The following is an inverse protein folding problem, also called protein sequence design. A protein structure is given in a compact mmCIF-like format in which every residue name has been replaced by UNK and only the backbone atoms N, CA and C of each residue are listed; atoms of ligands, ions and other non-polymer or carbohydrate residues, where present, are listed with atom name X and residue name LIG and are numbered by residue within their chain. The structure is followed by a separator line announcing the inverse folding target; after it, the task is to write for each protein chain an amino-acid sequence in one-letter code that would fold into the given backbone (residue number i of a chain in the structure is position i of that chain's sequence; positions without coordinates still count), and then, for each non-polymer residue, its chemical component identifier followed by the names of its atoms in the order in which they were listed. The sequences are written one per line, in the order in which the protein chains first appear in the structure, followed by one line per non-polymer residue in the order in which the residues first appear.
data_IF_737583994931
#
_entry.id   IF_737583994931
#
_cell.length_a   1.000
_cell.length_b   1.000
_cell.length_c   1.000
_cell.angle_alpha   90.00
_cell.angle_beta   90.00
_cell.angle_gamma   90.00
#
_symmetry.space_group_name_H-M   'P 1'
#
loop_
_entity.id
_entity.type
_entity.pdbx_description
1 polymer ?
#
# COMPACT_ATOMS: atom_id res chain seq x y z
N UNK A 1 15.33 23.55 7.05
CA UNK A 1 15.04 22.01 6.65
C UNK A 1 14.76 22.30 5.18
N UNK A 2 14.90 20.83 5.04
CA UNK A 2 15.19 20.66 3.10
C UNK A 2 13.55 20.96 2.57
N UNK A 3 12.59 20.52 3.13
CA UNK A 3 11.28 21.55 2.59
C UNK A 3 11.35 22.96 2.29
N UNK A 4 12.18 23.78 3.25
CA UNK A 4 12.25 25.43 2.52
C UNK A 4 12.97 25.93 2.05
N UNK A 5 14.16 24.99 1.20
CA UNK A 5 15.30 25.34 0.58
C UNK A 5 14.20 25.72 -0.69
N UNK A 6 15.11 26.91 -1.28
CA UNK A 6 14.14 27.90 -2.37
C UNK A 6 14.63 27.06 -3.72
N UNK A 7 16.30 26.51 -3.65
CA UNK A 7 16.50 25.92 -4.95
C UNK A 7 16.20 24.27 -5.03
N UNK A 8 14.71 24.11 -5.63
CA UNK A 8 14.76 22.62 -5.65
C UNK A 8 15.25 21.78 -6.86
N UNK A 9 15.72 22.29 -7.59
CA UNK A 9 16.46 21.60 -8.93
C UNK A 9 17.71 21.54 -8.03
N UNK A 10 18.41 21.76 -7.83
CA UNK A 10 19.96 21.47 -6.82
C UNK A 10 19.41 20.25 -5.65
N UNK A 11 18.40 20.49 -4.77
CA UNK A 11 18.12 19.35 -3.85
C UNK A 11 17.68 18.02 -5.17
N UNK A 12 17.19 18.32 -5.79
CA UNK A 12 16.12 16.88 -6.55
C UNK A 12 17.87 16.22 -7.31
N UNK A 13 18.85 16.81 -7.84
CA UNK A 13 19.63 16.67 -8.64
C UNK A 13 20.82 15.82 -7.47
N UNK A 14 20.21 16.82 -6.22
CA UNK A 14 21.58 15.92 -4.99
C UNK A 14 20.67 14.30 -5.01
N UNK A 15 19.80 14.19 -4.84
CA UNK A 15 18.69 13.34 -4.38
C UNK A 15 19.00 12.18 -5.31
N UNK A 16 19.01 12.63 -6.54
CA UNK A 16 18.94 11.78 -7.93
C UNK A 16 20.17 11.27 -7.44
N UNK A 17 21.43 11.74 -7.60
CA UNK A 17 22.70 11.02 -7.52
C UNK A 17 22.81 10.12 -6.65
N UNK A 18 22.60 10.50 -5.23
CA UNK A 18 22.14 9.52 -4.05
C UNK A 18 21.64 7.77 -4.56
N UNK A 19 20.40 8.24 -5.58
CA UNK A 19 19.42 7.08 -5.62
C UNK A 19 20.54 6.13 -6.78
N UNK A 20 20.77 7.00 -7.47
CA UNK A 20 21.91 6.10 -8.80
C UNK A 20 22.79 5.35 -8.20
N UNK A 21 23.56 5.80 -7.27
CA UNK A 21 24.52 5.55 -6.49
C UNK A 21 24.22 4.00 -5.61
N UNK A 22 23.38 4.16 -5.09
CA UNK A 22 22.63 3.09 -4.37
C UNK A 22 21.67 1.82 -5.18
N UNK A 23 20.97 2.65 -6.05
CA UNK A 23 19.73 1.91 -6.88
C UNK A 23 20.45 1.53 -8.42
N UNK A 24 21.39 2.28 -8.68
CA UNK A 24 21.63 2.46 -10.22
C UNK A 24 20.75 3.02 -11.30
N UNK A 25 20.19 2.02 -11.85
CA UNK A 25 19.62 1.84 -13.26
C UNK A 25 17.96 1.28 -12.81
N UNK A 26 18.00 0.73 -11.43
CA UNK A 26 16.86 -0.25 -10.83
C UNK A 26 15.51 0.70 -10.48
N UNK A 27 14.46 0.62 -11.05
CA UNK A 27 13.07 0.57 -10.47
C UNK A 27 12.26 0.08 -9.80
N UNK A 28 11.98 -0.48 -8.67
CA UNK A 28 11.52 -0.98 -8.00
C UNK A 28 10.04 -0.71 -7.79
N UNK A 29 8.87 -1.52 -8.79
CA UNK A 29 7.44 -1.12 -8.89
C UNK A 29 6.55 -1.64 -7.44
N UNK A 30 5.69 -1.55 -6.88
CA UNK A 30 5.05 -2.03 -5.91
C UNK A 30 3.27 -1.49 -5.96
N UNK A 31 2.46 -2.27 -5.98
CA UNK A 31 1.04 -1.92 -6.05
C UNK A 31 0.08 -2.97 -4.58
N UNK A 32 -0.68 -2.27 -4.21
CA UNK A 32 -0.98 -2.52 -3.43
C UNK A 32 -2.56 -3.33 -3.68
N UNK A 33 -3.72 -3.82 -3.20
CA UNK A 33 -5.15 -3.50 -2.98
C UNK A 33 -5.57 -4.11 -1.36
N UNK A 34 -6.47 -2.76 -1.41
CA UNK A 34 -7.49 -2.55 -0.02
C UNK A 34 -8.13 -4.17 -0.03
N UNK A 35 -7.88 -5.40 0.69
CA UNK A 35 -8.36 -6.50 0.01
C UNK A 35 -9.94 -6.88 1.85
N UNK A 36 -9.56 -6.00 2.75
CA UNK A 36 -10.64 -5.60 2.88
C UNK A 36 -10.47 -4.41 3.83
N UNK A 37 -11.86 -3.90 3.64
CA UNK A 37 -12.20 -2.44 4.11
C UNK A 37 -12.94 -1.96 5.40
N UNK A 38 -12.57 -1.14 6.01
CA UNK A 38 -13.08 -0.54 7.31
C UNK A 38 -13.09 -1.62 8.89
N UNK A 39 -13.76 -1.01 9.86
CA UNK A 39 -14.30 -1.48 10.81
C UNK A 39 -13.02 -1.90 11.50
N UNK A 40 -11.89 -1.63 11.65
CA UNK A 40 -10.40 -1.60 12.21
C UNK A 40 -11.07 -1.32 13.68
N UNK A 41 -10.51 -2.09 14.40
CA UNK A 41 -10.34 -1.82 16.11
C UNK A 41 -9.52 -1.11 16.55
N UNK A 42 -8.36 -0.32 15.59
CA UNK A 42 -7.50 0.54 16.42
C UNK A 42 -7.65 1.60 15.95
N UNK A 43 -7.38 2.23 17.37
CA UNK A 43 -7.96 4.12 17.25
C UNK A 43 -6.66 4.55 16.56
N UNK A 44 -6.11 4.61 15.47
CA UNK A 44 -4.81 5.42 14.83
C UNK A 44 -5.67 6.50 14.31
N UNK A 45 -5.74 7.32 15.08
CA UNK A 45 -5.90 9.26 14.61
C UNK A 45 -6.25 9.63 13.10
N UNK A 46 -5.15 8.91 12.56
CA UNK A 46 -5.42 9.60 10.73
C UNK A 46 -5.71 8.36 9.95
N UNK A 47 -6.30 7.16 10.29
CA UNK A 47 -6.62 6.08 9.47
C UNK A 47 -8.10 6.53 9.26
N UNK A 48 -8.65 5.96 8.03
CA UNK A 48 -9.73 6.22 7.77
C UNK A 48 -10.78 4.74 7.78
N UNK A 49 -9.87 4.08 8.04
CA UNK A 49 -10.59 2.22 8.23
C UNK A 49 -10.49 1.98 9.57
N UNK A 50 -10.27 3.27 10.96
CA UNK A 50 -10.38 2.98 11.99
C UNK A 50 -12.08 3.08 12.45
N UNK A 51 -12.57 1.86 13.21
CA UNK A 51 -13.83 1.85 13.62
C UNK A 51 -14.44 3.00 14.37
N UNK A 52 -13.27 3.61 15.13
CA UNK A 52 -13.55 4.87 16.14
C UNK A 52 -14.31 6.39 15.45
N UNK A 53 -13.89 6.15 14.02
CA UNK A 53 -14.20 7.67 13.80
C UNK A 53 -15.02 7.39 12.49
N UNK A 54 -15.76 8.38 12.55
CA UNK A 54 -16.89 8.75 10.80
C UNK A 54 -16.12 8.90 9.81
N UNK A 55 -16.20 7.87 9.36
CA UNK A 55 -15.39 8.17 7.79
C UNK A 55 -16.54 7.63 6.54
N UNK A 56 -16.53 8.39 5.27
CA UNK A 56 -16.83 7.88 4.46
C UNK A 56 -16.47 6.38 3.38
N UNK A 57 -15.15 5.58 3.88
CA UNK A 57 -14.86 4.81 3.34
C UNK A 57 -16.17 3.50 3.13
N UNK A 58 -16.19 3.22 2.03
CA UNK A 58 -16.79 1.59 1.90
C UNK A 58 -16.37 0.30 2.95
N UNK A 59 -17.16 0.23 3.55
CA UNK A 59 -17.12 -1.19 4.26
C UNK A 59 -17.51 -2.65 3.36
N UNK A 60 -16.20 -3.36 3.62
CA UNK A 60 -16.70 -4.98 3.08
C UNK A 60 -15.45 -5.93 3.80
N UNK A 61 -16.26 -6.63 3.77
CA UNK A 61 -14.99 -8.19 4.38
C UNK A 61 -13.99 -8.43 3.59
N UNK A 62 -13.29 -9.75 3.57
CA UNK A 62 -11.87 -10.08 2.78
C UNK A 62 -12.72 -10.12 1.06
N UNK A 63 -11.90 -9.98 0.46
CA UNK A 63 -12.13 -10.07 -0.94
C UNK A 63 -12.17 -11.68 -1.36
N UNK A 64 -12.90 -11.90 -2.27
CA UNK A 64 -12.80 -13.45 -2.66
C UNK A 64 -11.18 -13.75 -3.34
N UNK A 65 -10.62 -14.49 -2.98
CA UNK A 65 -9.34 -15.19 -3.48
C UNK A 65 -9.20 -15.10 -5.14
N UNK A 66 -10.47 -15.41 -5.47
CA UNK A 66 -10.84 -15.05 -6.96
C UNK A 66 -10.60 -13.58 -7.26
N UNK A 67 -10.67 -12.59 -7.12
CA UNK A 67 -10.76 -11.30 -7.05
C UNK A 67 -9.23 -10.88 -6.79
N UNK A 68 -8.58 -11.48 -5.85
CA UNK A 68 -7.44 -10.99 -4.81
C UNK A 68 -6.28 -11.47 -6.47
N UNK A 69 -6.26 -12.77 -7.05
CA UNK A 69 -5.47 -13.21 -8.05
C UNK A 69 -5.62 -12.60 -9.39
N UNK A 70 -7.02 -12.30 -10.03
CA UNK A 70 -7.38 -11.40 -11.18
C UNK A 70 -6.41 -9.79 -10.68
N UNK A 71 -6.36 -9.10 -9.76
CA UNK A 71 -5.86 -8.22 -9.37
C UNK A 71 -4.26 -8.36 -9.37
N UNK A 72 -3.78 -9.30 -8.31
CA UNK A 72 -2.56 -9.35 -8.95
C UNK A 72 -1.67 -10.02 -10.40
N UNK A 73 -2.61 -10.68 -11.25
CA UNK A 73 -2.35 -11.09 -12.55
C UNK A 73 -2.39 -9.51 -13.78
N UNK A 74 -3.06 -9.07 -13.32
CA UNK A 74 -3.52 -7.40 -14.00
C UNK A 74 -2.08 -6.92 -13.84
N UNK A 75 -1.37 -6.76 -12.28
CA UNK A 75 -0.85 -5.87 -12.61
C UNK A 75 1.00 -6.63 -13.04
N UNK A 76 0.75 -8.03 -12.54
CA UNK A 76 1.97 -8.53 -13.28
C UNK A 76 2.46 -8.02 -14.43
N UNK A 77 1.03 -8.28 -15.19
CA UNK A 77 1.35 -7.98 -16.68
C UNK A 77 1.48 -6.82 -17.14
N UNK A 78 1.50 -6.10 -16.06
CA UNK A 78 1.55 -4.24 -16.34
C UNK A 78 3.34 -4.14 -15.65
N UNK A 79 4.00 -5.40 -15.64
CA UNK A 79 5.42 -5.27 -15.02
C UNK A 79 5.42 -4.94 -13.39
N UNK A 80 4.67 -4.85 -12.61
CA UNK A 80 4.37 -4.38 -11.56
C UNK A 80 5.53 -5.57 -10.43
N UNK A 81 6.12 -5.39 -9.83
CA UNK A 81 7.25 -6.59 -9.34
C UNK A 81 6.75 -6.96 -7.97
N UNK A 82 6.18 -6.38 -7.05
CA UNK A 82 5.67 -6.35 -5.87
C UNK A 82 3.87 -6.41 -5.94
N UNK A 83 3.19 -7.35 -5.10
CA UNK A 83 2.02 -7.14 -4.66
C UNK A 83 1.62 -7.44 -3.33
N UNK A 84 0.82 -6.48 -2.91
CA UNK A 84 0.55 -6.86 -1.72
C UNK A 84 -1.00 -6.71 -1.46
N UNK A 85 -1.42 -7.41 -0.51
CA UNK A 85 -2.91 -7.73 -0.28
C UNK A 85 -2.95 -6.93 1.06
N UNK A 86 -3.53 -5.70 1.33
CA UNK A 86 -3.59 -5.12 1.99
C UNK A 86 -4.97 -4.80 3.37
N UNK A 87 -5.19 -5.36 4.65
CA UNK A 87 -6.31 -5.30 5.05
C UNK A 87 -6.52 -4.39 6.43
N UNK A 88 -7.72 -3.91 6.76
CA UNK A 88 -8.27 -3.45 8.00
C UNK A 88 -8.04 -4.13 8.79
N UNK A 89 -7.80 -3.83 10.41
CA UNK A 89 -7.50 -4.92 11.34
C UNK A 89 -6.27 -4.89 12.20
N UNK A 90 -6.15 -5.25 13.64
CA UNK A 90 -4.93 -5.24 14.02
C UNK A 90 -4.53 -6.63 13.49
N UNK A 91 -4.85 -7.73 12.97
CA UNK A 91 -4.14 -9.00 12.21
C UNK A 91 -5.40 -9.78 11.98
N UNK A 92 -4.89 -10.13 10.46
CA UNK A 92 -5.83 -11.14 9.62
C UNK A 92 -5.91 -12.01 10.62
N UNK A 93 -6.96 -12.74 10.65
CA UNK A 93 -7.59 -13.71 11.52
C UNK A 93 -7.43 -15.19 10.99
N UNK A 94 -7.38 -16.23 11.92
CA UNK A 94 -6.60 -17.51 11.51
C UNK A 94 -7.95 -17.94 10.08
N UNK A 95 -9.06 -17.76 10.29
CA UNK A 95 -10.09 -18.28 9.07
C UNK A 95 -9.85 -17.16 7.95
N UNK A 96 -9.39 -15.96 8.21
CA UNK A 96 -9.21 -15.33 6.85
C UNK A 96 -7.69 -15.53 6.25
N UNK A 97 -6.66 -16.36 7.00
CA UNK A 97 -5.51 -16.67 6.50
C UNK A 97 -5.84 -18.25 5.46
N UNK A 98 -6.36 -18.85 6.47
CA UNK A 98 -6.56 -19.41 5.34
C UNK A 98 -7.29 -19.52 3.81
N UNK A 99 -8.27 -18.64 3.53
CA UNK A 99 -8.37 -18.20 2.49
C UNK A 99 -7.32 -17.47 1.38
N UNK A 100 -6.05 -16.58 2.44
CA UNK A 100 -5.31 -16.10 1.38
C UNK A 100 -4.25 -16.89 1.11
N UNK A 101 -3.79 -18.23 1.89
CA UNK A 101 -3.27 -19.23 1.65
C UNK A 101 -3.47 -20.36 0.46
#
# INVERSE_FOLDING_TARGET
ELAAVPDKEALYEAAHQITRHFMGNKFDTCSIINAKSGNCSEDCKWCAQSGHYKTNVTLYPLLPAEECIRHATHNHKQGISRFALVTSGKKVSDKDMVKIT
#
